data_IF_304021802758
#
_entry.id   IF_304021802758
#
_cell.length_a   1.000
_cell.length_b   1.000
_cell.length_c   1.000
_cell.angle_alpha   90.00
_cell.angle_beta   90.00
_cell.angle_gamma   90.00
#
_symmetry.space_group_name_H-M   'P 1'
#
loop_
_entity.id
_entity.type
_entity.pdbx_description
1 polymer ?
2 polymer ?
3 non-polymer ?
4 non-polymer ?
5 water ?
#
loop_
_entity_poly.entity_id
_entity_poly.type
_entity_poly.pdbx_seq_one_letter_code
_entity_poly.pdbx_strand_id
1 'polydeoxyribonucleotide' '(DG)(DC)(DC)(DA)(DA)(DC)(DG)(DT)(DT)(DG)(DG)(DC)' ?
#
# COMPACT_ATOMS: atom_id res chain seq x y z
N UNK C 3 9.85 -1.61 24.57
CA UNK C 3 9.68 -1.07 23.17
C UNK C 3 9.05 -2.06 22.16
N UNK C 4 8.24 -1.52 21.23
CA UNK C 4 7.81 -2.22 19.99
C UNK C 4 9.02 -2.63 19.15
N UNK C 5 9.05 -3.87 18.67
CA UNK C 5 10.03 -4.26 17.67
C UNK C 5 9.72 -3.61 16.32
N UNK C 6 10.78 -3.24 15.62
CA UNK C 6 10.71 -2.64 14.24
C UNK C 6 10.64 -3.75 13.20
N UNK C 7 9.81 -3.56 12.17
CA UNK C 7 9.87 -4.36 10.97
C UNK C 7 11.30 -4.41 10.39
N UNK C 8 11.57 -5.44 9.61
CA UNK C 8 12.89 -5.65 9.10
C UNK C 8 13.15 -4.83 7.84
N UNK C 9 12.08 -4.48 7.10
CA UNK C 9 12.23 -3.57 5.93
C UNK C 9 12.78 -4.19 4.65
N UNK C 10 13.15 -5.48 4.70
CA UNK C 10 13.77 -6.17 3.56
C UNK C 10 13.05 -7.43 3.06
N UNK C 11 12.18 -8.03 3.89
CA UNK C 11 11.42 -9.20 3.47
C UNK C 11 10.36 -8.79 2.42
N UNK C 12 9.77 -9.77 1.70
CA UNK C 12 8.78 -9.44 0.64
C UNK C 12 7.60 -8.66 1.23
N UNK C 13 6.99 -9.16 2.36
CA UNK C 13 5.92 -8.36 2.98
C UNK C 13 6.30 -6.93 3.29
N UNK C 14 7.48 -6.72 3.90
CA UNK C 14 7.92 -5.38 4.24
C UNK C 14 8.02 -4.46 2.99
N UNK C 15 8.41 -5.04 1.84
CA UNK C 15 8.52 -4.26 0.58
C UNK C 15 7.12 -3.90 -0.08
N UNK C 16 6.03 -4.56 0.34
CA UNK C 16 4.71 -4.30 -0.27
C UNK C 16 4.28 -2.93 0.20
N UNK C 17 3.70 -2.16 -0.68
CA UNK C 17 3.35 -0.81 -0.32
C UNK C 17 1.98 -0.69 0.29
N UNK C 18 1.06 -1.54 -0.15
CA UNK C 18 -0.38 -1.32 -0.02
C UNK C 18 -1.05 -2.49 0.70
N UNK C 19 -1.86 -2.18 1.72
CA UNK C 19 -2.83 -3.09 2.29
C UNK C 19 -3.73 -3.66 1.22
N UNK C 20 -3.98 -4.98 1.25
CA UNK C 20 -4.76 -5.63 0.19
C UNK C 20 -6.27 -5.18 0.26
N UNK C 21 -6.79 -5.04 1.48
CA UNK C 21 -8.16 -4.68 1.64
C UNK C 21 -9.16 -5.82 1.78
N UNK C 22 -8.72 -7.06 1.65
CA UNK C 22 -9.64 -8.20 1.69
C UNK C 22 -9.23 -9.37 2.62
N UNK C 23 -8.01 -9.37 3.18
CA UNK C 23 -7.67 -10.38 4.17
C UNK C 23 -8.42 -9.99 5.45
N UNK C 24 -8.42 -10.85 6.46
CA UNK C 24 -9.22 -10.58 7.69
C UNK C 24 -8.65 -9.41 8.51
N UNK C 25 -7.31 -9.32 8.58
CA UNK C 25 -6.67 -8.15 9.17
C UNK C 25 -7.15 -6.86 8.58
N UNK C 26 -7.10 -6.74 7.23
CA UNK C 26 -7.63 -5.57 6.56
C UNK C 26 -9.15 -5.33 6.85
N UNK C 27 -9.97 -6.36 6.75
CA UNK C 27 -11.45 -6.15 6.88
C UNK C 27 -11.81 -5.75 8.28
N UNK C 28 -11.03 -6.23 9.26
CA UNK C 28 -11.35 -5.91 10.69
C UNK C 28 -10.50 -4.85 11.28
N UNK C 29 -9.88 -4.04 10.41
CA UNK C 29 -8.82 -3.10 10.86
C UNK C 29 -9.27 -2.14 11.95
N UNK C 30 -10.48 -1.60 11.83
CA UNK C 30 -10.95 -0.58 12.79
C UNK C 30 -10.93 -1.14 14.22
N UNK C 31 -11.33 -2.41 14.40
CA UNK C 31 -11.38 -3.00 15.70
C UNK C 31 -10.11 -3.76 16.07
N UNK C 32 -9.46 -4.40 15.11
CA UNK C 32 -8.32 -5.31 15.39
C UNK C 32 -6.97 -4.60 15.25
N UNK C 33 -6.94 -3.50 14.50
CA UNK C 33 -5.74 -2.62 14.40
C UNK C 33 -4.49 -3.34 13.83
N UNK C 34 -4.66 -4.36 13.02
CA UNK C 34 -3.50 -5.17 12.55
C UNK C 34 -3.15 -4.78 11.10
N UNK C 35 -1.88 -4.81 10.81
CA UNK C 35 -1.39 -4.71 9.43
C UNK C 35 -1.93 -5.84 8.55
N UNK C 36 -2.09 -5.57 7.27
CA UNK C 36 -2.44 -6.54 6.26
C UNK C 36 -1.63 -7.82 6.39
N UNK C 37 -2.29 -8.98 6.30
CA UNK C 37 -1.53 -10.30 6.42
C UNK C 37 -0.37 -10.40 5.42
N UNK C 38 -0.54 -9.78 4.26
CA UNK C 38 0.50 -9.83 3.23
C UNK C 38 1.66 -8.82 3.44
N UNK C 39 1.50 -7.86 4.36
CA UNK C 39 2.59 -6.88 4.68
C UNK C 39 3.25 -7.17 5.99
N UNK C 40 2.66 -8.06 6.78
CA UNK C 40 3.21 -8.43 8.09
C UNK C 40 4.67 -8.92 7.95
N UNK C 41 5.57 -8.28 8.67
CA UNK C 41 7.03 -8.65 8.54
C UNK C 41 7.26 -10.11 8.95
N UNK C 42 7.90 -10.88 8.09
CA UNK C 42 8.20 -12.31 8.40
C UNK C 42 8.90 -12.47 9.74
N UNK C 43 9.76 -11.52 10.08
CA UNK C 43 10.53 -11.60 11.35
C UNK C 43 9.70 -11.21 12.57
N UNK C 44 8.50 -10.67 12.37
CA UNK C 44 7.66 -10.32 13.53
C UNK C 44 6.57 -11.33 13.84
N UNK C 45 6.49 -12.41 13.07
CA UNK C 45 5.55 -13.46 13.34
C UNK C 45 5.99 -14.35 14.53
N UNK C 46 4.99 -14.95 15.18
CA UNK C 46 5.20 -15.83 16.30
C UNK C 46 6.02 -17.03 15.78
N UNK C 47 6.98 -17.45 16.57
CA UNK C 47 7.74 -18.64 16.30
C UNK C 47 7.13 -19.69 17.22
N UNK C 48 6.96 -20.96 16.73
CA UNK C 48 6.43 -22.04 17.64
C UNK C 48 7.48 -22.55 18.59
N UNK F 3 13.95 6.10 -19.28
CA UNK F 3 13.31 5.25 -18.23
C UNK F 3 12.05 5.88 -17.63
N UNK F 4 11.14 5.01 -17.17
CA UNK F 4 10.02 5.42 -16.33
C UNK F 4 10.60 6.11 -15.12
N UNK F 5 10.04 7.26 -14.74
CA UNK F 5 10.37 7.90 -13.47
C UNK F 5 9.78 7.09 -12.31
N UNK F 6 10.39 7.24 -11.12
CA UNK F 6 9.94 6.60 -9.87
C UNK F 6 9.18 7.58 -9.07
N UNK F 7 8.20 7.08 -8.34
CA UNK F 7 7.55 7.85 -7.27
C UNK F 7 8.52 8.44 -6.31
N UNK F 8 8.10 9.50 -5.63
CA UNK F 8 8.97 10.20 -4.71
C UNK F 8 9.03 9.49 -3.37
N UNK F 9 7.97 8.78 -2.99
CA UNK F 9 8.01 7.95 -1.77
C UNK F 9 7.66 8.70 -0.47
N UNK F 10 7.69 10.05 -0.48
CA UNK F 10 7.42 10.89 0.71
C UNK F 10 6.13 11.76 0.69
N UNK F 11 5.61 12.10 -0.49
CA UNK F 11 4.40 12.91 -0.55
C UNK F 11 3.22 12.19 0.11
N UNK F 12 2.15 12.89 0.36
CA UNK F 12 1.03 12.28 1.08
C UNK F 12 0.45 11.12 0.23
N UNK F 13 0.22 11.34 -1.08
CA UNK F 13 -0.19 10.23 -1.96
C UNK F 13 0.71 9.00 -1.90
N UNK F 14 2.03 9.21 -1.91
CA UNK F 14 2.97 8.09 -1.89
C UNK F 14 2.88 7.29 -0.58
N UNK F 15 2.54 7.96 0.53
CA UNK F 15 2.41 7.30 1.83
C UNK F 15 1.00 6.78 2.12
N UNK F 16 0.05 6.87 1.17
CA UNK F 16 -1.23 6.22 1.38
C UNK F 16 -0.99 4.70 1.27
N UNK F 17 -1.76 3.94 2.07
CA UNK F 17 -1.59 2.54 2.26
C UNK F 17 -2.78 1.75 1.73
N UNK F 18 -3.72 2.41 1.02
CA UNK F 18 -4.80 1.71 0.29
C UNK F 18 -5.08 2.30 -1.05
N UNK F 19 -5.66 1.48 -1.92
CA UNK F 19 -6.38 1.99 -3.11
C UNK F 19 -7.79 2.41 -2.61
N UNK F 20 -8.27 3.58 -3.00
CA UNK F 20 -9.59 4.06 -2.60
C UNK F 20 -10.72 3.19 -3.15
N UNK F 21 -10.51 2.58 -4.33
CA UNK F 21 -11.56 1.67 -4.94
C UNK F 21 -12.80 2.38 -5.59
N UNK F 22 -12.86 3.72 -5.57
CA UNK F 22 -13.97 4.46 -6.18
C UNK F 22 -13.60 5.56 -7.17
N UNK F 23 -12.33 5.87 -7.35
CA UNK F 23 -11.96 6.91 -8.27
C UNK F 23 -11.99 6.30 -9.63
N UNK F 24 -11.89 7.13 -10.67
CA UNK F 24 -11.91 6.62 -12.06
C UNK F 24 -10.73 5.68 -12.30
N UNK F 25 -9.55 6.06 -11.80
CA UNK F 25 -8.36 5.16 -11.93
C UNK F 25 -8.55 3.76 -11.33
N UNK F 26 -9.16 3.68 -10.15
CA UNK F 26 -9.34 2.36 -9.48
C UNK F 26 -10.34 1.47 -10.23
N UNK F 27 -11.43 2.08 -10.63
CA UNK F 27 -12.54 1.35 -11.15
C UNK F 27 -12.27 0.86 -12.54
N UNK F 28 -11.49 1.62 -13.33
CA UNK F 28 -11.16 1.24 -14.73
C UNK F 28 -9.73 0.65 -14.86
N UNK F 29 -9.13 0.29 -13.74
CA UNK F 29 -7.73 -0.25 -13.71
C UNK F 29 -7.40 -1.34 -14.74
N UNK F 30 -8.33 -2.28 -14.92
CA UNK F 30 -8.12 -3.44 -15.82
C UNK F 30 -7.73 -2.98 -17.22
N UNK F 31 -8.45 -1.97 -17.73
CA UNK F 31 -8.16 -1.38 -19.06
C UNK F 31 -7.34 -0.06 -18.98
N UNK F 32 -7.46 0.69 -17.88
CA UNK F 32 -6.79 2.04 -17.76
C UNK F 32 -5.32 1.89 -17.31
N UNK F 33 -5.07 0.85 -16.51
CA UNK F 33 -3.71 0.58 -15.91
C UNK F 33 -3.09 1.72 -15.05
N UNK F 34 -3.95 2.54 -14.43
CA UNK F 34 -3.46 3.71 -13.65
C UNK F 34 -3.50 3.50 -12.14
N UNK F 35 -2.62 4.17 -11.47
CA UNK F 35 -2.62 4.13 -10.01
C UNK F 35 -3.84 4.89 -9.51
N UNK F 36 -4.33 4.57 -8.30
CA UNK F 36 -5.37 5.36 -7.65
C UNK F 36 -5.06 6.84 -7.70
N UNK F 37 -6.08 7.65 -8.01
CA UNK F 37 -5.86 9.14 -8.14
C UNK F 37 -5.34 9.75 -6.85
N UNK F 38 -5.70 9.16 -5.72
CA UNK F 38 -5.24 9.67 -4.45
C UNK F 38 -3.87 9.14 -4.02
N UNK F 39 -3.32 8.13 -4.74
CA UNK F 39 -1.92 7.62 -4.52
C UNK F 39 -0.90 8.27 -5.46
N UNK F 40 -1.39 8.90 -6.50
CA UNK F 40 -0.51 9.36 -7.54
C UNK F 40 0.48 10.34 -6.98
N UNK F 41 1.75 10.04 -7.19
CA UNK F 41 2.84 10.85 -6.59
C UNK F 41 2.80 12.30 -7.10
N UNK F 42 2.82 13.28 -6.18
CA UNK F 42 2.78 14.73 -6.57
C UNK F 42 3.87 15.13 -7.59
N UNK F 43 5.04 14.52 -7.45
CA UNK F 43 6.19 14.80 -8.29
C UNK F 43 6.07 14.12 -9.65
N UNK F 44 5.09 13.21 -9.80
CA UNK F 44 4.81 12.63 -11.11
C UNK F 44 3.69 13.31 -11.87
N UNK F 45 2.96 14.27 -11.25
CA UNK F 45 2.05 15.17 -11.96
C UNK F 45 2.93 16.40 -12.42
N UNK F 46 2.68 16.92 -13.62
CA UNK F 46 3.40 18.14 -14.09
C UNK F 46 2.43 19.13 -14.72
X LIG G 1 1.77 -3.08 25.38
X LIG H 1 -4.94 -16.26 29.75
X LIG I 1 10.23 -7.70 7.13
X LIG J 1 -4.82 -7.36 3.69
X LIG K 1 5.05 4.15 -8.92
X LIG L 1 -1.42 14.10 -28.07
X LIG M 1 -2.77 14.35 -30.35
X LIG N 1 -1.00 -4.91 -19.97
X LIG O 1 5.35 11.08 -4.14
X LIG P 1 -8.71 5.23 -6.24
X LIG Q 1 -9.48 -0.97 -5.34
#
# INVERSE_FOLDING_TARGET
GKKKRKRCGVCVPCKRLINCGVCSSCRNRKTGHQICKFRKCEELKKKPG
GKKKRKRCGVCVPCKRLINCGVCSSCRNRKTGHQICKFRKCEELKKKPG
UNX UNK
UNX UNK
ZN ZN
ZN ZN
UNX UNK
UNX UNK
UNX UNK
UNX UNK
ZN ZN
ZN ZN
UNX UNK
#
